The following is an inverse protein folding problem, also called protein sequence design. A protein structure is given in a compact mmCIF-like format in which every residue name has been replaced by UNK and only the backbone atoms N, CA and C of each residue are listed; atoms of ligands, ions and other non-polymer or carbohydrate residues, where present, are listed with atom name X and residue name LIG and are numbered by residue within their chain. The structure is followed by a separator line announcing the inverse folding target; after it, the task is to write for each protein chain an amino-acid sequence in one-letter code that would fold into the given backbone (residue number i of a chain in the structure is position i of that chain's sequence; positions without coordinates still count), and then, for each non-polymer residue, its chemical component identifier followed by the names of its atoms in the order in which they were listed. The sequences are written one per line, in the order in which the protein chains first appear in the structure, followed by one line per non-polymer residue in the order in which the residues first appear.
data_IF_268731959627
#
_entry.id   IF_268731959627
#
_cell.length_a   1.000
_cell.length_b   1.000
_cell.length_c   1.000
_cell.angle_alpha   90.00
_cell.angle_beta   90.00
_cell.angle_gamma   90.00
#
_symmetry.space_group_name_H-M   'P 1'
#
loop_
_entity.id
_entity.type
_entity.pdbx_description
1 polymer ?
#
# COMPACT_ATOMS: atom_id res chain seq x y z
N UNK A 1 7.06 -6.25 -0.51
CA UNK A 1 7.61 -4.91 0.17
C UNK A 1 6.81 -3.93 1.42
N UNK A 2 7.55 -3.29 1.90
CA UNK A 2 6.93 -2.76 3.03
C UNK A 2 6.02 -2.42 2.98
N UNK A 3 4.64 -2.60 4.61
CA UNK A 3 3.50 -1.83 4.03
C UNK A 3 3.47 -0.27 3.87
N UNK A 4 4.05 0.52 4.18
CA UNK A 4 4.80 1.98 3.68
C UNK A 4 4.85 2.07 2.12
N UNK A 5 5.35 1.20 1.47
CA UNK A 5 5.55 1.08 0.39
C UNK A 5 4.11 0.89 -0.59
N UNK A 6 3.68 -0.30 -0.08
CA UNK A 6 2.83 -0.81 -0.72
C UNK A 6 1.50 0.50 -0.92
N UNK A 7 1.43 0.66 0.68
CA UNK A 7 0.10 2.47 0.58
C UNK A 7 0.49 3.29 -0.59
N UNK A 8 1.98 4.01 -0.27
CA UNK A 8 2.20 4.85 -1.23
C UNK A 8 1.87 4.49 -2.72
N UNK A 9 2.42 3.54 -3.27
CA UNK A 9 1.76 2.89 -4.80
C UNK A 9 0.56 3.12 -4.72
N UNK A 10 -0.42 2.23 -4.22
CA UNK A 10 -1.94 2.12 -4.11
C UNK A 10 -2.51 3.55 -4.17
N UNK A 11 -1.63 4.17 -3.43
CA UNK A 11 -2.29 6.38 -3.49
C UNK A 11 -2.32 6.59 -4.90
N UNK A 12 -0.88 6.53 -5.02
CA UNK A 12 -0.38 6.95 -6.67
C UNK A 12 -1.42 6.45 -7.70
N UNK A 13 -1.92 5.33 -7.75
CA UNK A 13 -2.68 4.30 -8.54
C UNK A 13 -4.10 5.31 -8.58
N UNK A 14 -4.90 5.28 -7.04
CA UNK A 14 -5.97 5.68 -6.84
C UNK A 14 -5.93 7.01 -7.37
N UNK A 15 -4.72 8.03 -7.44
CA UNK A 15 -4.87 9.76 -7.79
C UNK A 15 -4.66 9.08 -9.06
N UNK A 16 -3.57 8.16 -10.05
CA UNK A 16 -3.60 8.41 -11.61
C UNK A 16 -4.81 7.62 -12.21
N UNK A 17 -5.65 7.07 -11.61
CA UNK A 17 -6.75 6.44 -12.02
C UNK A 17 -8.07 7.55 -11.62
N UNK A 18 -8.12 8.47 -11.02
CA UNK A 18 -9.12 9.19 -10.33
C UNK A 18 -9.98 8.24 -9.88
N UNK A 19 -9.57 7.45 -9.10
CA UNK A 19 -10.56 6.61 -8.02
C UNK A 19 -11.43 7.64 -7.20
N UNK A 20 -12.71 7.23 -7.25
CA UNK A 20 -13.44 7.73 -6.53
C UNK A 20 -13.36 7.18 -4.92
N UNK A 21 -14.46 7.56 -3.79
CA UNK A 21 -13.82 7.24 -2.46
C UNK A 21 -14.11 5.56 -2.22
N UNK A 22 -14.98 5.18 -3.50
CA UNK A 22 -15.61 3.71 -3.02
C UNK A 22 -14.43 3.15 -3.42
N UNK A 23 -14.34 3.42 -4.58
CA UNK A 23 -13.29 2.54 -5.20
C UNK A 23 -11.56 2.88 -4.83
N UNK A 24 -11.22 3.73 -4.12
CA UNK A 24 -10.37 4.08 -3.35
C UNK A 24 -10.30 3.40 -2.24
N UNK A 25 -11.32 2.76 -1.90
CA UNK A 25 -11.56 1.73 -0.57
C UNK A 25 -11.49 0.65 -0.96
N UNK A 26 -12.17 0.30 -1.92
CA UNK A 26 -11.87 -1.22 -2.32
C UNK A 26 -9.96 -1.66 -2.82
N UNK A 27 -9.81 -0.53 -3.55
CA UNK A 27 -7.88 -0.33 -4.12
C UNK A 27 -7.17 -0.45 -2.84
N UNK A 28 -7.62 0.50 -1.54
CA UNK A 28 -6.95 0.02 -0.69
C UNK A 28 -6.89 -1.28 -0.08
N UNK A 29 -7.78 -2.21 0.34
CA UNK A 29 -8.15 -3.05 0.86
C UNK A 29 -7.26 -3.92 0.15
N UNK A 30 -7.24 -4.51 -1.37
CA UNK A 30 -6.94 -5.11 -2.42
C UNK A 30 -5.58 -4.84 -2.24
N UNK A 31 -4.84 -3.70 -2.09
CA UNK A 31 -3.44 -3.14 -2.92
C UNK A 31 -2.64 -2.86 -1.32
N UNK A 32 -3.40 -2.69 -0.12
CA UNK A 32 -2.83 -2.50 1.02
C UNK A 32 -3.29 -3.62 2.40
N UNK A 33 -4.33 -3.72 2.54
CA UNK A 33 -4.84 -4.21 3.78
C UNK A 33 -4.99 -5.76 3.57
N UNK A 34 -4.68 -6.21 2.27
CA UNK A 34 -4.78 -7.83 2.14
C UNK A 34 -3.29 -8.19 2.87
N UNK A 35 -2.45 -7.64 3.15
CA UNK A 35 -1.46 -7.84 4.10
C UNK A 35 -1.25 -8.74 5.29
N UNK A 36 -2.72 -7.56 5.96
CA UNK A 36 -3.26 -8.13 7.17
C UNK A 36 -3.74 -9.81 7.39
N UNK A 37 -3.60 -10.47 6.01
CA UNK A 37 -3.46 -12.50 6.15
C UNK A 37 -1.81 -12.68 6.74
N UNK A 38 -1.31 -12.05 6.72
CA UNK A 38 0.27 -12.08 7.68
C UNK A 38 0.10 -12.27 8.77
N UNK A 39 -1.17 -11.57 9.94
CA UNK A 39 -1.62 -12.21 11.03
C UNK A 39 -1.68 -13.56 10.72
N UNK A 40 -2.42 -13.81 10.19
CA UNK A 40 -2.77 -15.85 10.18
C UNK A 40 -1.67 -16.47 9.69
N UNK A 41 -0.69 -16.02 9.16
CA UNK A 41 0.46 -16.74 8.97
C UNK A 41 1.31 -16.54 10.56
N UNK A 42 1.62 -15.54 10.94
CA UNK A 42 2.15 -14.85 12.58
C UNK A 42 1.52 -16.08 13.03
N UNK A 43 0.50 -16.00 13.22
CA UNK A 43 -0.08 -17.21 14.89
C UNK A 43 0.21 -18.16 14.56
N UNK A 44 0.24 -18.77 13.43
CA UNK A 44 1.22 -20.39 12.99
C UNK A 44 2.96 -20.53 12.99
N UNK A 45 3.33 -19.53 12.75
CA UNK A 45 4.82 -19.00 12.88
C UNK A 45 5.08 -19.18 14.35
N UNK A 46 4.31 -18.16 14.99
CA UNK A 46 4.15 -18.04 16.70
C UNK A 46 4.40 -19.43 17.42
N UNK A 47 3.18 -20.39 16.83
CA UNK A 47 3.24 -21.55 17.54
C UNK A 47 4.33 -22.78 17.23
N UNK A 48 4.80 -22.53 15.77
CA UNK A 48 6.35 -23.60 15.77
C UNK A 48 7.37 -22.77 16.54
N UNK A 49 7.52 -21.56 16.31
CA UNK A 49 9.04 -21.11 16.47
C UNK A 49 9.23 -20.56 17.68
N UNK A 50 8.02 -20.27 18.23
CA UNK A 50 7.78 -19.37 19.80
C UNK A 50 8.12 -18.13 19.07
N UNK A 51 7.44 -17.25 20.61
CA UNK A 51 7.56 -15.81 20.34
C UNK A 51 8.39 -15.01 19.80
N UNK A 52 9.92 -15.38 20.45
CA UNK A 52 11.01 -14.74 20.42
C UNK A 52 11.73 -14.48 18.83
N UNK A 53 10.84 -15.71 18.11
CA UNK A 53 11.46 -15.98 16.84
C UNK A 53 11.09 -14.69 15.97
N UNK A 54 10.10 -13.73 16.39
CA UNK A 54 9.07 -12.95 15.74
C UNK A 54 9.79 -11.59 15.77
N UNK A 55 11.08 -11.64 16.68
CA UNK A 55 11.64 -10.33 17.17
C UNK A 55 12.96 -10.43 16.65
N UNK A 56 13.57 -11.50 15.77
CA UNK A 56 14.72 -11.94 14.98
C UNK A 56 14.84 -11.80 13.78
N UNK A 57 15.06 -10.30 13.89
CA UNK A 57 15.40 -8.80 12.07
C UNK A 57 16.20 -10.63 10.83
N UNK A 58 17.12 -11.65 11.60
CA UNK A 58 17.37 -12.04 10.69
C UNK A 58 16.78 -13.05 10.22
N UNK A 59 15.81 -13.48 10.50
CA UNK A 59 14.55 -14.27 9.96
C UNK A 59 13.64 -13.76 9.46
N UNK A 60 12.94 -12.32 9.77
CA UNK A 60 12.22 -11.59 9.35
C UNK A 60 12.46 -11.30 7.76
N UNK A 61 14.11 -10.48 7.28
CA UNK A 61 14.85 -10.18 6.36
C UNK A 61 14.75 -11.54 5.01
N UNK A 62 14.67 -12.97 5.73
CA UNK A 62 15.25 -13.98 4.90
C UNK A 62 13.77 -13.74 4.15
N UNK A 63 14.12 -14.29 2.54
CA UNK A 63 13.82 -14.34 1.61
C UNK A 63 12.26 -15.62 2.14
N UNK A 64 12.77 -16.86 2.53
CA UNK A 64 12.17 -17.44 3.17
C UNK A 64 11.28 -17.65 4.57
N UNK A 65 11.27 -16.31 5.27
CA UNK A 65 10.61 -16.10 6.44
C UNK A 65 9.28 -16.37 6.23
N UNK A 66 8.73 -17.60 6.71
CA UNK A 66 7.42 -18.10 6.45
C UNK A 66 5.83 -17.70 7.12
N UNK A 67 5.50 -16.09 6.58
CA UNK A 67 4.64 -15.21 7.09
C UNK A 67 3.79 -15.07 6.12
N UNK A 68 4.15 -15.30 4.95
CA UNK A 68 2.87 -15.27 3.46
C UNK A 68 2.22 -15.95 3.56
N UNK A 69 1.22 -15.08 3.77
CA UNK A 69 0.14 -15.86 3.83
C UNK A 69 -0.70 -16.24 2.55
N UNK A 70 -1.87 -16.98 2.11
CA UNK A 70 -2.86 -17.34 1.21
C UNK A 70 -2.67 -16.57 0.02
N UNK A 71 -2.97 -14.97 0.54
CA UNK A 71 -3.45 -14.02 -0.39
C UNK A 71 -2.15 -13.59 -1.69
N UNK A 72 -1.06 -14.30 -0.86
CA UNK A 72 0.16 -13.87 -1.69
C UNK A 72 0.49 -14.54 -2.66
N UNK A 73 -0.38 -15.92 -3.23
CA UNK A 73 -0.22 -16.71 -4.08
C UNK A 73 -1.07 -16.70 -5.42
N UNK A 74 -0.96 -16.65 -6.54
CA UNK A 74 -1.73 -16.37 -7.30
C UNK A 74 -2.75 -17.34 -7.53
N UNK A 75 -2.65 -18.07 -6.56
CA UNK A 75 -4.04 -18.91 -6.31
C UNK A 75 -5.13 -18.08 -5.49
N UNK A 76 -4.75 -17.17 -4.95
CA UNK A 76 -5.96 -16.45 -4.23
C UNK A 76 -6.53 -15.33 -5.24
N UNK A 77 -6.01 -15.63 -6.51
CA UNK A 77 -7.15 -15.43 -7.64
C UNK A 77 -8.28 -15.66 -7.64
N UNK A 78 -8.65 -17.60 -7.30
CA UNK A 78 -9.57 -17.57 -6.99
C UNK A 78 -10.87 -17.63 -5.72
N UNK A 79 -10.49 -16.00 -5.31
CA UNK A 79 -11.15 -15.39 -4.06
C UNK A 79 -11.40 -13.96 -4.61
N UNK A 80 -10.12 -13.58 -4.95
CA UNK A 80 -10.09 -12.04 -5.70
C UNK A 80 -11.10 -11.73 -7.04
N UNK A 81 -10.79 -13.39 -7.70
CA UNK A 81 -11.72 -13.36 -9.48
C UNK A 81 -12.79 -12.70 -8.76
N UNK A 82 -13.49 -13.90 -8.05
CA UNK A 82 -15.16 -13.70 -8.04
C UNK A 82 -15.35 -12.44 -7.49
N UNK A 83 -14.67 -11.74 -6.85
CA UNK A 83 -15.03 -10.57 -6.25
C UNK A 83 -15.22 -9.22 -7.08
N UNK A 84 -14.04 -9.46 -7.79
CA UNK A 84 -14.06 -8.48 -9.33
C UNK A 84 -15.11 -9.02 -9.64
N UNK A 85 -15.51 -9.87 -10.07
CA UNK A 85 -16.52 -10.12 -11.52
C UNK A 85 -18.04 -9.41 -10.62
N UNK A 86 -17.94 -10.01 -9.19
CA UNK A 86 -18.94 -9.43 -8.07
C UNK A 86 -19.56 -8.07 -8.51
N UNK A 87 -18.17 -7.29 -8.32
CA UNK A 87 -17.81 -5.95 -7.43
C UNK A 87 -18.34 -5.24 -9.43
N UNK A 88 -18.37 -5.89 -10.07
CA UNK A 88 -17.99 -5.70 -11.59
C UNK A 88 -16.85 -4.45 -12.04
N UNK A 89 -16.08 -4.08 -10.87
CA UNK A 89 -14.79 -3.62 -10.82
C UNK A 89 -13.70 -4.34 -10.82
N UNK A 90 -12.84 -3.52 -11.95
CA UNK A 90 -11.40 -3.84 -12.06
C UNK A 90 -10.74 -3.79 -10.85
N UNK A 91 -11.15 -2.94 -10.07
CA UNK A 91 -10.08 -2.58 -9.22
C UNK A 91 -9.66 -3.17 -8.03
N UNK A 92 -10.24 -4.60 -7.49
CA UNK A 92 -9.94 -5.41 -6.62
C UNK A 92 -8.98 -6.09 -7.38
N UNK A 93 -8.67 -6.47 -8.81
CA UNK A 93 -7.60 -7.73 -9.25
C UNK A 93 -6.85 -6.55 -9.47
N UNK A 94 -7.09 -5.49 -10.26
CA UNK A 94 -5.78 -4.11 -10.35
C UNK A 94 -4.83 -3.88 -9.34
N UNK A 95 -5.63 -3.93 -8.07
CA UNK A 95 -4.49 -3.33 -6.77
C UNK A 95 -4.20 -4.85 -6.37
N UNK A 96 -4.81 -5.86 -6.26
CA UNK A 96 -4.37 -7.42 -5.64
C UNK A 96 -2.99 -7.70 -6.48
N UNK A 97 -3.35 -7.57 -8.16
CA UNK A 97 -2.38 -7.76 -9.27
C UNK A 97 -0.81 -6.95 -9.03
N UNK A 98 -1.23 -5.46 -8.66
CA UNK A 98 -0.55 -4.56 -8.19
C UNK A 98 0.60 -5.10 -7.18
N UNK A 99 -0.13 -5.71 -6.50
CA UNK A 99 0.40 -5.82 -4.80
C UNK A 99 1.66 -6.81 -4.95
N UNK A 100 0.82 -8.27 -6.05
CA UNK A 100 1.89 -9.53 -5.59
C UNK A 100 2.87 -9.04 -6.93
N UNK A 101 2.93 -7.79 -7.90
CA UNK A 101 3.76 -7.38 -8.80
C UNK A 101 4.87 -6.90 -7.61
N UNK A 102 4.42 -5.95 -6.78
CA UNK A 102 5.39 -5.18 -5.95
C UNK A 102 6.37 -6.07 -5.43
N UNK A 103 5.61 -7.38 -4.37
CA UNK A 103 5.74 -8.50 -3.79
C UNK A 103 7.38 -9.44 -4.61
N UNK A 104 6.34 -9.72 -5.75
CA UNK A 104 7.77 -10.01 -6.96
C UNK A 104 8.65 -9.27 -6.70
N UNK A 105 8.51 -8.06 -7.28
CA UNK A 105 9.87 -7.28 -7.15
C UNK A 105 10.92 -6.79 -6.24
N UNK A 106 10.21 -6.98 -4.86
CA UNK A 106 11.08 -6.90 -3.70
C UNK A 106 11.95 -8.30 -3.54
N UNK A 107 11.26 -9.25 -4.04
CA UNK A 107 12.15 -10.73 -3.58
C UNK A 107 12.86 -10.88 -4.98
N UNK A 108 12.77 -10.63 -6.01
CA UNK A 108 13.77 -10.64 -7.47
C UNK A 108 14.64 -9.75 -7.72
N UNK A 109 14.56 -8.14 -7.22
CA UNK A 109 15.33 -6.97 -7.41
C UNK A 109 15.80 -5.95 -6.59
N UNK A 110 14.89 -6.16 -5.97
CA UNK A 110 14.91 -4.84 -4.61
C UNK A 110 15.71 -5.47 -3.63
N UNK A 111 15.24 -6.45 -2.67
CA UNK A 111 15.62 -6.52 -1.73
C UNK A 111 14.78 -6.06 -0.52
N UNK A 112 14.33 -6.82 0.39
CA UNK A 112 13.61 -6.21 1.79
C UNK A 112 14.41 -5.76 2.58
N UNK A 113 13.73 -4.29 2.54
CA UNK A 113 14.62 -3.22 3.77
C UNK A 113 15.93 -2.61 2.87
N UNK A 114 15.75 -2.94 1.29
CA UNK A 114 17.30 -2.43 0.74
C UNK A 114 16.99 -0.91 0.80
N UNK A 115 18.56 -0.53 0.17
CA UNK A 115 18.58 0.80 -0.43
C UNK A 115 17.68 1.24 -1.55
N UNK A 116 17.44 -0.06 -2.99
CA UNK A 116 17.03 0.23 -3.99
C UNK A 116 15.40 0.19 -3.13
N UNK A 117 14.90 -0.54 -2.53
CA UNK A 117 13.45 -0.16 -2.07
C UNK A 117 13.08 0.86 -1.42
N UNK A 118 13.82 1.69 -0.53
CA UNK A 118 14.31 3.30 -0.37
C UNK A 118 14.35 3.92 -1.30
N UNK A 119 14.90 3.76 -2.64
CA UNK A 119 14.75 4.87 -3.33
C UNK A 119 13.53 4.58 -4.19
N UNK A 120 12.70 3.27 -4.89
CA UNK A 120 11.19 3.26 -5.08
C UNK A 120 10.77 4.13 -4.44
N UNK A 121 10.27 3.76 -2.87
CA UNK A 121 9.41 4.19 -2.27
C UNK A 121 9.48 6.06 -2.67
N UNK A 122 10.34 6.47 -2.54
CA UNK A 122 11.01 7.89 -2.43
C UNK A 122 10.43 8.46 -3.95
N UNK A 123 10.86 7.60 -4.93
CA UNK A 123 10.28 8.04 -6.13
C UNK A 123 9.14 7.90 -6.59
N UNK A 124 8.04 6.50 -5.85
CA UNK A 124 6.72 6.82 -5.86
C UNK A 124 6.04 7.72 -5.12
N UNK A 125 6.51 8.28 -3.94
CA UNK A 125 5.99 9.48 -2.86
C UNK A 125 6.33 10.65 -3.63
N UNK A 126 7.23 11.03 -4.36
CA UNK A 126 7.59 12.03 -4.99
C UNK A 126 6.52 12.32 -6.16
N UNK A 127 6.34 11.12 -6.83
CA UNK A 127 4.99 11.01 -7.79
C UNK A 127 3.77 11.42 -7.39
N UNK A 128 3.76 10.99 -6.54
CA UNK A 128 1.87 11.40 -5.98
C UNK A 128 2.18 12.72 -5.23
N UNK A 129 3.22 13.33 -4.36
CA UNK A 129 2.81 14.69 -4.42
C UNK A 129 2.82 15.59 -5.76
N UNK A 130 3.87 15.35 -6.79
CA UNK A 130 3.89 16.03 -7.92
C UNK A 130 2.35 16.07 -8.78
N UNK A 131 1.81 14.81 -8.88
CA UNK A 131 0.44 14.54 -9.27
C UNK A 131 -1.00 15.64 -8.80
N UNK A 132 -0.94 15.86 -7.17
CA UNK A 132 -1.45 16.41 -6.05
C UNK A 132 -1.19 17.64 -6.42
N UNK A 133 -0.31 17.82 -6.67
CA UNK A 133 0.25 19.44 -6.73
C UNK A 133 -0.16 19.80 -8.24
N UNK A 134 -0.01 19.44 -9.26
CA UNK A 134 -0.17 19.80 -10.25
C UNK A 134 -1.72 19.70 -10.63
N UNK A 135 -2.61 18.74 -9.64
CA UNK A 135 -4.11 19.10 -9.82
C UNK A 135 -4.54 20.38 -8.89
N UNK A 136 -3.80 20.96 -8.05
CA UNK A 136 -4.02 22.17 -7.13
C UNK A 136 -3.76 23.02 -7.68
N UNK A 137 -2.87 23.23 -9.04
CA UNK A 137 -2.36 24.20 -9.39
C UNK A 137 -3.66 24.55 -10.30
N UNK A 138 -4.36 22.74 -11.20
CA UNK A 138 -4.91 22.88 -11.96
C UNK A 138 -6.86 23.56 -11.70
N UNK A 139 -6.91 23.26 -10.36
CA UNK A 139 -7.61 23.91 -9.68
C UNK A 139 -7.92 25.36 -9.48
N UNK A 140 -6.51 25.95 -9.24
CA UNK A 140 -6.49 27.48 -8.83
C UNK A 140 -6.28 27.46 -7.67
N UNK A 141 -6.46 26.24 -6.72
CA UNK A 141 -6.29 26.36 -5.03
C UNK A 141 -4.60 26.58 -4.75
N UNK A 142 -3.75 26.43 -5.35
CA UNK A 142 -2.44 26.71 -5.05
C UNK A 142 -1.49 27.73 -6.35
N UNK A 143 -0.92 28.42 -6.06
CA UNK A 143 -0.03 28.76 -7.46
C UNK A 143 1.87 28.63 -7.06
N UNK A 144 1.92 27.86 -5.77
CA UNK A 144 3.38 27.56 -5.24
C UNK A 144 3.39 26.82 -4.59
N UNK A 145 4.64 25.44 -4.71
CA UNK A 145 4.51 24.46 -3.16
C UNK A 145 4.21 24.98 -2.50
N UNK A 146 4.74 26.35 -1.88
CA UNK A 146 4.85 26.46 -0.56
C UNK A 146 3.50 26.50 -0.05
N UNK A 147 2.37 27.11 -0.71
CA UNK A 147 1.07 27.22 -1.07
C UNK A 147 0.45 25.72 -0.60
N UNK A 148 0.73 24.95 -1.66
CA UNK A 148 0.17 23.47 -1.86
C UNK A 148 0.23 22.83 -0.36
N UNK A 149 1.90 22.98 0.32
CA UNK A 149 1.88 22.60 1.37
C UNK A 149 1.49 22.74 2.39
N UNK A 150 1.21 24.32 2.79
CA UNK A 150 0.50 25.18 3.79
C UNK A 150 -0.60 24.77 4.04
N UNK A 151 -1.82 24.09 2.31
CA UNK A 151 -3.13 23.72 2.12
C UNK A 151 -2.76 22.41 3.04
N UNK A 152 -2.28 21.15 2.39
CA UNK A 152 -2.42 19.67 3.12
C UNK A 152 -1.96 19.83 4.36
N UNK A 153 -1.13 20.63 4.94
CA UNK A 153 -0.50 20.83 6.24
C UNK A 153 -2.03 21.32 7.00
N UNK A 154 -2.79 22.37 6.83
CA UNK A 154 -3.54 22.91 7.44
C UNK A 154 -5.26 22.09 7.34
N UNK A 155 -5.04 21.29 6.05
CA UNK A 155 -6.43 20.15 6.10
C UNK A 155 -6.01 19.20 7.26
N UNK A 156 -4.67 18.21 7.33
CA UNK A 156 -4.85 17.08 8.61
C UNK A 156 -5.02 17.79 9.79
N UNK A 157 -4.45 19.48 10.02
CA UNK A 157 -4.87 19.91 11.34
C UNK A 157 -6.25 20.04 11.73
N UNK A 158 -7.37 20.46 10.55
CA UNK A 158 -8.72 20.47 10.60
C UNK A 158 -9.21 18.72 11.14
N UNK A 159 -8.62 18.17 10.33
CA UNK A 159 -9.14 17.03 10.54
C UNK A 159 -8.91 16.06 12.37
N UNK A 160 -7.77 16.44 12.95
CA UNK A 160 -7.07 16.79 14.28
C UNK A 160 -7.87 17.25 15.46
N UNK A 161 -8.73 18.33 15.32
CA UNK A 161 -9.41 18.96 15.76
C UNK A 161 -10.82 18.40 16.53
N UNK A 162 -11.16 18.06 17.65
CA UNK A 162 -12.38 17.37 17.82
C UNK A 162 -13.78 18.86 17.49
N UNK A 163 -14.39 18.09 16.95
CA UNK A 163 -15.59 19.04 16.29
C UNK A 163 -16.35 18.09 17.75
N UNK A 164 -16.45 19.88 18.02
CA UNK A 164 -17.06 20.10 19.38
C UNK A 164 -18.83 20.42 19.23
N UNK A 165 -19.14 19.04 18.88
CA UNK A 165 -21.09 18.62 19.08
C UNK A 165 -21.55 19.26 20.40
#
# INVERSE_FOLDING_TARGET
MIAVTHLVVSLLLIELMHLDRNDAFVALVFGVFIDLDHLFGLRDYVRANGVTAVFDLGDIVNPGGHWKSLMHSPVAVMVVGPVSIASRLAVPLLFWGTHLLMDIAQVQVLGVLSSQESVFLFLAAAGLVTIRYARCIATGSASTLAEYLRFEIGGMKAWTRPRMM
#
